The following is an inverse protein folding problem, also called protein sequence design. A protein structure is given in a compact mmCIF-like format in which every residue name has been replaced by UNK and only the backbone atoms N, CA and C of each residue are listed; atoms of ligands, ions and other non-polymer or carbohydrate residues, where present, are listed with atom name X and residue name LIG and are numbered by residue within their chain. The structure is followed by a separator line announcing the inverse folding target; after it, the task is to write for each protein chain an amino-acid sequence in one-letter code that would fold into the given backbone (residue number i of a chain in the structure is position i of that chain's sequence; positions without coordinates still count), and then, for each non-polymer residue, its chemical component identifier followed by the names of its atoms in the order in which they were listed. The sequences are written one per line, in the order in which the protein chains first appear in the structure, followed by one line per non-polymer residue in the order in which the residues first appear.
data_IF_818393239072
#
_entry.id   IF_818393239072
#
_cell.length_a   1.000
_cell.length_b   1.000
_cell.length_c   1.000
_cell.angle_alpha   90.00
_cell.angle_beta   90.00
_cell.angle_gamma   90.00
#
_symmetry.space_group_name_H-M   'P 1'
#
loop_
_entity.id
_entity.type
_entity.pdbx_description
1 polymer ?
#
# COMPACT_ATOMS: atom_id res chain seq x y z
N UNK A 1 -5.03 14.29 -14.53
CA UNK A 1 -4.61 15.44 -13.89
C UNK A 1 -2.94 15.81 -14.23
N UNK A 2 -2.37 17.62 -14.04
CA UNK A 2 -1.15 17.61 -13.79
C UNK A 2 -0.94 18.43 -12.40
N UNK A 3 0.06 18.26 -11.98
CA UNK A 3 0.56 19.05 -10.93
C UNK A 3 1.09 19.79 -11.10
N UNK A 4 1.70 20.82 -10.06
CA UNK A 4 2.09 22.06 -10.63
C UNK A 4 3.50 21.82 -10.77
N UNK A 5 4.57 19.96 -10.54
CA UNK A 5 5.83 19.93 -11.38
C UNK A 5 5.48 18.88 -12.65
N UNK A 6 4.23 18.88 -13.00
CA UNK A 6 4.19 18.33 -14.53
C UNK A 6 3.88 17.05 -14.36
N UNK A 7 3.62 16.68 -12.90
CA UNK A 7 3.68 14.96 -13.17
C UNK A 7 1.79 14.49 -13.13
N UNK A 8 1.73 13.29 -14.09
CA UNK A 8 0.54 12.62 -13.79
C UNK A 8 -0.22 12.23 -12.69
N UNK A 9 -1.30 12.82 -12.31
CA UNK A 9 -1.59 11.93 -10.97
C UNK A 9 -3.20 11.48 -11.21
N UNK A 10 -2.96 10.03 -11.07
CA UNK A 10 -4.06 9.52 -11.28
C UNK A 10 -4.14 8.09 -10.50
N UNK A 11 -3.72 7.79 -9.77
CA UNK A 11 -3.71 6.84 -8.39
C UNK A 11 -4.07 6.97 -7.17
N UNK A 12 -5.23 7.28 -6.78
CA UNK A 12 -5.72 7.21 -5.60
C UNK A 12 -5.78 6.17 -4.38
N UNK A 13 -4.66 6.46 -3.37
CA UNK A 13 -4.90 4.98 -2.70
C UNK A 13 -5.93 5.62 -1.80
N UNK A 14 -6.99 4.36 -0.91
CA UNK A 14 -8.16 4.78 -0.29
C UNK A 14 -8.23 3.87 0.87
N UNK A 15 -7.43 4.79 2.32
CA UNK A 15 -7.43 3.65 3.25
C UNK A 15 -8.69 3.71 3.55
N UNK A 16 -10.06 2.96 4.13
CA UNK A 16 -10.70 2.54 3.67
C UNK A 16 -11.28 2.28 6.04
N UNK A 17 -10.46 2.05 6.35
CA UNK A 17 -10.26 1.71 7.77
C UNK A 17 -9.24 1.87 8.64
N UNK A 18 -9.18 2.34 10.01
CA UNK A 18 -7.98 2.97 11.02
C UNK A 18 -7.84 1.21 11.81
N UNK A 19 -8.74 0.28 11.97
CA UNK A 19 -8.60 -1.03 12.57
C UNK A 19 -8.25 -2.20 11.76
N UNK A 20 -7.42 -3.10 12.58
CA UNK A 20 -6.79 -4.13 11.85
C UNK A 20 -6.67 -5.16 13.09
N UNK A 21 -6.90 -6.17 12.48
CA UNK A 21 -6.05 -7.83 13.22
C UNK A 21 -5.36 -8.24 13.68
N UNK A 22 -4.39 -7.45 13.34
CA UNK A 22 -2.82 -7.58 13.88
C UNK A 22 -2.38 -6.11 14.39
N UNK A 23 -1.08 -6.71 14.90
CA UNK A 23 -0.38 -5.60 15.57
C UNK A 23 1.20 -5.42 15.42
N UNK A 24 1.56 -5.21 13.58
CA UNK A 24 2.97 -5.29 13.19
C UNK A 24 3.98 -4.22 14.07
N UNK A 25 4.81 -4.98 14.18
CA UNK A 25 5.62 -4.22 15.18
C UNK A 25 6.50 -2.49 14.49
N UNK A 26 6.46 -2.57 13.08
CA UNK A 26 6.44 -1.13 12.66
C UNK A 26 5.48 -0.55 12.20
N UNK A 27 4.02 -1.09 12.62
CA UNK A 27 2.91 -0.18 11.75
C UNK A 27 1.93 0.29 13.38
N UNK A 28 1.58 -0.84 14.36
CA UNK A 28 0.41 -0.37 15.11
C UNK A 28 1.02 -0.98 16.65
N UNK A 29 0.95 0.17 17.86
CA UNK A 29 1.32 -0.22 18.42
C UNK A 29 0.59 -1.61 19.37
N UNK A 30 1.58 -2.14 20.19
CA UNK A 30 1.23 -3.26 21.15
C UNK A 30 -0.66 -3.38 21.23
N UNK A 31 -0.61 -2.45 22.11
CA UNK A 31 -2.24 -1.95 22.70
C UNK A 31 -3.27 -1.97 21.89
N UNK A 32 -2.91 -1.79 20.74
CA UNK A 32 -3.51 -1.08 19.42
C UNK A 32 -4.02 0.00 19.13
N UNK A 33 -5.06 0.48 19.25
CA UNK A 33 -5.53 1.91 19.10
C UNK A 33 -6.93 1.94 19.83
N UNK A 34 -7.20 3.68 20.20
CA UNK A 34 -8.26 3.74 20.50
C UNK A 34 -8.98 3.60 19.16
N UNK A 35 -9.90 3.36 19.41
CA UNK A 35 -11.34 3.04 18.47
C UNK A 35 -11.79 4.76 17.85
N UNK A 36 -12.32 5.06 17.20
CA UNK A 36 -12.78 6.15 16.75
C UNK A 36 -14.14 6.17 16.44
N UNK A 37 -14.95 7.08 16.92
CA UNK A 37 -16.49 6.60 16.73
C UNK A 37 -16.51 7.14 15.23
N UNK A 38 -17.95 6.13 14.77
CA UNK A 38 -18.59 6.09 13.40
C UNK A 38 -18.73 7.27 12.85
N UNK A 39 -19.13 8.36 13.44
CA UNK A 39 -18.74 9.78 12.76
C UNK A 39 -17.78 10.03 12.47
N UNK A 40 -16.36 9.82 12.91
CA UNK A 40 -14.90 10.62 12.72
C UNK A 40 -14.17 9.62 11.94
N UNK A 41 -14.71 8.41 11.14
CA UNK A 41 -14.86 7.63 9.99
C UNK A 41 -15.25 7.85 8.67
N UNK A 42 -14.87 7.68 7.60
CA UNK A 42 -15.76 8.08 6.28
C UNK A 42 -16.23 7.16 6.32
N UNK A 43 -17.71 7.25 5.77
CA UNK A 43 -19.05 5.84 5.34
C UNK A 43 -18.24 5.54 3.82
N UNK A 44 -19.28 4.34 3.80
CA UNK A 44 -18.81 3.89 2.10
C UNK A 44 -18.98 5.14 1.39
N UNK A 45 -20.43 5.85 1.64
CA UNK A 45 -20.67 6.69 0.51
C UNK A 45 -20.05 7.96 0.12
N UNK A 46 -19.53 8.35 1.23
CA UNK A 46 -18.60 9.26 1.38
C UNK A 46 -17.39 9.34 0.58
N UNK A 47 -16.76 7.64 1.04
CA UNK A 47 -15.41 7.08 -0.24
C UNK A 47 -15.94 7.44 -1.21
N UNK A 48 -17.07 6.81 -1.44
CA UNK A 48 -17.34 6.79 -3.07
C UNK A 48 -17.68 8.12 -3.72
N UNK A 49 -17.76 9.20 -2.91
CA UNK A 49 -18.26 10.49 -3.75
C UNK A 49 -16.61 11.00 -3.77
N UNK A 50 -15.71 10.75 -3.00
CA UNK A 50 -14.78 10.90 -3.08
C UNK A 50 -13.39 10.58 -4.16
N UNK A 51 -14.05 9.22 -4.51
CA UNK A 51 -13.64 8.26 -5.86
C UNK A 51 -13.69 9.10 -6.57
N UNK A 52 -15.15 9.08 -6.88
CA UNK A 52 -16.17 9.83 -8.40
C UNK A 52 -15.53 10.91 -8.36
N UNK A 53 -15.25 12.19 -7.15
CA UNK A 53 -15.07 13.69 -7.94
C UNK A 53 -13.48 13.00 -8.21
N UNK A 54 -12.39 12.43 -7.77
CA UNK A 54 -11.26 12.24 -7.99
C UNK A 54 -11.43 11.86 -9.42
N UNK A 55 -11.98 10.59 -9.94
CA UNK A 55 -12.03 10.21 -11.16
C UNK A 55 -12.48 11.18 -12.40
N UNK A 56 -13.17 12.04 -11.92
CA UNK A 56 -13.27 13.35 -13.51
C UNK A 56 -12.38 14.25 -13.59
N UNK A 57 -11.11 13.69 -12.43
CA UNK A 57 -9.51 14.77 -12.19
C UNK A 57 -8.72 13.94 -12.84
N UNK A 58 -9.47 12.12 -13.33
CA UNK A 58 -8.55 11.67 -14.55
C UNK A 58 -7.69 10.51 -13.07
N UNK A 59 -7.88 10.52 -12.44
CA UNK A 59 -7.74 8.70 -11.58
C UNK A 59 -8.97 8.39 -11.98
N UNK A 60 -7.66 7.07 -12.55
CA UNK A 60 -8.05 5.64 -12.78
C UNK A 60 -7.64 4.54 -12.37
N UNK A 61 -6.60 4.67 -11.51
CA UNK A 61 -6.40 3.51 -10.73
C UNK A 61 -6.67 3.67 -8.98
N UNK A 62 -7.44 2.90 -8.65
CA UNK A 62 -7.99 2.51 -7.34
C UNK A 62 -7.02 1.35 -6.58
N UNK A 63 -6.62 2.30 -5.39
CA UNK A 63 -6.01 0.59 -4.75
C UNK A 63 -6.68 1.13 -2.83
N UNK A 64 -7.67 -0.08 -2.19
CA UNK A 64 -8.13 0.11 -1.03
C UNK A 64 -7.05 -0.67 -0.24
N UNK A 65 -6.64 -0.09 1.27
CA UNK A 65 -5.75 -0.45 2.24
C UNK A 65 -6.81 0.16 3.25
N UNK A 66 -5.89 0.08 4.63
CA UNK A 66 -6.40 0.93 5.57
C UNK A 66 -6.48 0.02 6.50
N UNK A 67 -6.14 0.39 8.07
CA UNK A 67 -5.59 -0.65 8.66
C UNK A 67 -5.45 -1.81 8.13
N UNK A 68 -6.37 -3.02 8.18
CA UNK A 68 -6.64 -4.16 7.62
C UNK A 68 -7.73 -3.94 6.60
N UNK A 69 -8.21 -3.91 5.11
CA UNK A 69 -9.06 -3.45 4.46
C UNK A 69 -10.26 -4.36 4.95
N UNK A 70 -10.15 -5.89 4.64
CA UNK A 70 -11.09 -6.84 4.53
C UNK A 70 -11.53 -7.24 5.77
N UNK A 71 -11.57 -6.37 6.98
CA UNK A 71 -12.23 -6.51 8.25
C UNK A 71 -13.46 -5.71 7.90
N UNK A 72 -13.50 -4.80 6.95
CA UNK A 72 -14.31 -3.90 6.53
C UNK A 72 -15.58 -4.44 6.34
N UNK A 73 -17.34 -4.33 6.89
CA UNK A 73 -18.29 -4.74 6.47
C UNK A 73 -18.81 -4.28 5.00
N UNK A 74 -18.40 -4.78 3.85
CA UNK A 74 -19.16 -4.91 2.83
C UNK A 74 -18.05 -4.07 1.64
N UNK A 75 -16.75 -4.26 2.06
CA UNK A 75 -16.17 -3.99 0.95
C UNK A 75 -16.25 -4.08 -0.30
N UNK A 76 -17.12 -5.30 -0.66
CA UNK A 76 -16.71 -5.85 -1.64
C UNK A 76 -18.11 -4.78 -2.47
N UNK A 77 -19.12 -4.05 -1.84
CA UNK A 77 -19.83 -3.18 -2.55
C UNK A 77 -19.52 -2.09 -3.01
N UNK A 78 -18.23 -2.00 -2.35
CA UNK A 78 -17.59 -0.61 -2.49
C UNK A 78 -16.80 -0.64 -3.85
N UNK A 79 -15.75 -2.02 -3.44
CA UNK A 79 -15.13 -2.46 -5.23
C UNK A 79 -16.39 -2.35 -6.18
N UNK A 80 -17.14 -2.81 -6.09
CA UNK A 80 -18.27 -2.83 -6.68
C UNK A 80 -18.47 -1.78 -7.67
N UNK A 81 -19.14 -0.74 -6.59
CA UNK A 81 -19.48 0.80 -7.28
C UNK A 81 -18.25 1.01 -7.70
N UNK A 82 -17.28 1.02 -7.80
CA UNK A 82 -15.70 1.47 -7.65
C UNK A 82 -15.91 1.30 -9.06
N UNK A 83 -15.81 0.03 -9.25
CA UNK A 83 -15.70 -0.56 -10.90
C UNK A 83 -16.79 -0.28 -11.85
N UNK A 84 -18.09 0.64 -11.72
CA UNK A 84 -18.55 1.16 -12.20
C UNK A 84 -19.03 2.19 -12.97
N UNK A 85 -17.89 2.95 -12.21
CA UNK A 85 -17.16 4.23 -12.86
C UNK A 85 -16.02 3.85 -14.17
N UNK A 86 -16.32 4.62 -15.26
CA UNK A 86 -15.96 4.20 -16.36
C UNK A 86 -14.78 4.61 -16.54
N UNK A 87 -14.85 5.60 -15.99
CA UNK A 87 -12.80 5.99 -15.98
C UNK A 87 -11.75 5.43 -15.00
N UNK A 88 -12.43 4.60 -14.16
CA UNK A 88 -11.63 3.24 -13.45
C UNK A 88 -11.19 2.42 -14.03
N UNK A 89 -9.93 1.89 -14.46
CA UNK A 89 -9.39 0.77 -14.96
C UNK A 89 -8.55 0.01 -14.51
N UNK A 90 -8.53 0.21 -12.86
CA UNK A 90 -7.75 -0.42 -12.32
C UNK A 90 -7.91 -0.36 -10.51
N UNK A 91 -8.46 -1.57 -9.94
CA UNK A 91 -8.89 -1.53 -8.52
C UNK A 91 -7.78 -2.76 -8.30
N UNK A 92 -7.31 -2.01 -7.06
CA UNK A 92 -6.28 -3.33 -6.41
C UNK A 92 -6.76 -3.10 -4.63
N UNK A 93 -6.13 -3.96 -3.77
CA UNK A 93 -6.14 -3.85 -2.66
C UNK A 93 -4.77 -4.10 -2.15
N UNK A 94 -4.51 -3.71 -0.94
CA UNK A 94 -3.34 -4.33 0.13
C UNK A 94 -3.85 -5.12 1.68
N UNK A 95 -3.46 -5.98 1.66
CA UNK A 95 -4.04 -6.96 2.83
C UNK A 95 -2.73 -7.67 3.31
N UNK A 96 -3.16 -7.69 4.49
CA UNK A 96 -2.48 -9.13 5.37
C UNK A 96 -2.73 -10.35 5.37
N UNK A 97 -4.19 -10.43 4.45
CA UNK A 97 -4.76 -11.57 3.62
C UNK A 97 -4.85 -12.28 4.80
N UNK A 98 -5.16 -12.21 6.10
CA UNK A 98 -5.44 -13.41 7.28
C UNK A 98 -7.10 -13.66 6.57
N UNK A 99 -7.86 -12.98 6.19
CA UNK A 99 -9.29 -12.83 5.74
C UNK A 99 -9.35 -13.37 4.35
N UNK A 100 -8.32 -13.27 3.47
CA UNK A 100 -8.61 -13.27 1.95
C UNK A 100 -9.09 -14.50 1.52
N UNK A 101 -8.99 -15.81 2.11
CA UNK A 101 -9.38 -16.83 1.51
C UNK A 101 -10.57 -17.01 1.26
N UNK A 102 -11.57 -16.51 2.65
CA UNK A 102 -12.93 -16.48 2.28
C UNK A 102 -13.90 -15.61 1.45
N UNK A 103 -12.87 -14.24 0.88
CA UNK A 103 -13.77 -13.22 1.05
C UNK A 103 -12.98 -13.25 -0.81
N UNK A 104 -12.05 -13.67 -1.66
CA UNK A 104 -11.12 -13.20 -2.64
C UNK A 104 -12.14 -13.53 -3.89
N UNK A 105 -13.02 -14.95 -3.48
CA UNK A 105 -14.08 -14.58 -4.73
C UNK A 105 -14.75 -13.80 -5.42
N UNK A 106 -15.50 -13.22 -4.27
CA UNK A 106 -16.58 -11.67 -4.10
C UNK A 106 -15.87 -10.87 -4.42
N UNK A 107 -14.89 -10.57 -3.89
CA UNK A 107 -13.85 -9.62 -4.14
C UNK A 107 -13.62 -9.63 -5.59
N UNK A 108 -13.15 -10.67 -6.27
CA UNK A 108 -13.02 -10.94 -7.59
C UNK A 108 -14.23 -10.64 -8.75
N UNK A 109 -15.44 -11.14 -8.07
CA UNK A 109 -16.39 -10.68 -8.69
C UNK A 109 -17.31 -9.38 -8.94
N UNK A 110 -16.74 -8.68 -7.64
CA UNK A 110 -17.01 -7.42 -7.50
C UNK A 110 -16.20 -6.67 -8.63
N UNK A 111 -15.26 -7.22 -9.06
CA UNK A 111 -13.73 -6.09 -10.08
C UNK A 111 -12.51 -6.14 -9.24
N UNK A 112 -12.25 -6.28 -8.38
CA UNK A 112 -10.55 -6.47 -7.54
C UNK A 112 -10.17 -6.95 -8.64
N UNK A 113 -9.04 -6.48 -9.54
CA UNK A 113 -8.18 -6.84 -10.65
C UNK A 113 -6.87 -7.68 -9.83
N UNK A 114 -6.49 -7.20 -8.90
CA UNK A 114 -5.52 -7.52 -7.95
C UNK A 114 -5.28 -7.29 -6.94
N UNK A 115 -4.13 -8.64 -5.80
CA UNK A 115 -4.09 -8.11 -4.67
C UNK A 115 -2.89 -8.16 -3.94
N UNK A 116 -2.16 -6.72 -3.04
CA UNK A 116 -0.68 -6.76 -2.46
C UNK A 116 -0.60 -7.51 -1.40
N UNK A 117 -0.31 -9.12 -0.95
CA UNK A 117 -0.34 -9.07 0.13
C UNK A 117 0.91 -8.62 0.98
N UNK A 118 0.87 -8.49 1.81
CA UNK A 118 1.87 -8.26 3.15
C UNK A 118 2.39 -9.32 3.97
N UNK A 119 3.45 -9.62 3.69
CA UNK A 119 3.92 -11.14 4.26
C UNK A 119 5.05 -10.55 4.79
N UNK A 120 5.86 -10.44 5.92
CA UNK A 120 6.89 -9.96 6.67
C UNK A 120 7.83 -11.08 6.89
N UNK A 121 7.69 -12.45 7.09
CA UNK A 121 8.39 -13.40 7.10
C UNK A 121 7.95 -14.57 6.39
N UNK A 122 8.78 -15.56 6.25
CA UNK A 122 8.16 -16.98 6.32
C UNK A 122 8.12 -18.04 6.98
N UNK A 123 8.93 -17.55 7.93
CA UNK A 123 9.11 -18.21 9.22
C UNK A 123 7.79 -17.94 10.44
N UNK A 124 6.97 -19.22 10.71
CA UNK A 124 5.97 -19.49 11.75
C UNK A 124 6.20 -18.11 12.86
N UNK A 125 7.18 -18.79 13.91
CA UNK A 125 7.53 -17.52 14.73
C UNK A 125 7.82 -16.15 14.76
N UNK A 126 8.87 -16.22 13.66
CA UNK A 126 8.78 -14.69 13.22
C UNK A 126 8.12 -13.98 12.44
N UNK A 127 7.28 -14.06 11.74
CA UNK A 127 5.91 -14.15 11.20
C UNK A 127 4.72 -13.46 12.48
N UNK A 128 4.53 -14.51 13.59
CA UNK A 128 4.07 -14.53 14.70
C UNK A 128 4.47 -13.18 15.89
N UNK A 129 5.92 -13.56 15.73
CA UNK A 129 6.70 -12.71 16.38
C UNK A 129 6.35 -11.04 15.77
N UNK A 130 6.66 -10.29 14.33
CA UNK A 130 6.31 -9.05 13.58
C UNK A 130 5.11 -8.22 14.10
N UNK A 131 4.40 -9.58 13.73
CA UNK A 131 2.55 -9.42 13.73
C UNK A 131 2.08 -8.95 14.58
N UNK A 132 2.55 -9.58 16.00
CA UNK A 132 1.88 -9.93 17.08
C UNK A 132 0.95 -10.50 18.01
N UNK A 133 0.71 -12.59 17.18
CA UNK A 133 -0.17 -12.89 17.30
C UNK A 133 -0.86 -13.50 15.61
N UNK A 134 0.22 -13.08 14.49
CA UNK A 134 -1.16 -13.42 12.92
C UNK A 134 -0.45 -14.68 13.12
N UNK A 135 -1.36 -15.75 12.02
CA UNK A 135 -0.86 -16.88 11.74
C UNK A 135 -0.88 -16.94 10.40
N UNK A 136 0.92 -17.15 10.18
CA UNK A 136 1.01 -17.61 8.36
C UNK A 136 0.44 -18.50 7.55
N UNK A 137 0.15 -19.57 8.00
CA UNK A 137 -1.01 -20.69 7.51
C UNK A 137 -2.03 -19.97 6.88
N UNK A 138 -3.03 -18.94 7.49
CA UNK A 138 -3.93 -18.38 6.85
C UNK A 138 -3.03 -17.59 5.43
N UNK A 139 -2.65 -16.82 5.51
CA UNK A 139 -1.88 -16.36 4.59
C UNK A 139 -1.84 -16.92 3.50
N UNK A 140 -0.71 -18.14 3.81
CA UNK A 140 -0.72 -19.09 2.40
C UNK A 140 -1.70 -19.62 1.71
N UNK A 141 -3.00 -19.56 2.13
CA UNK A 141 -3.92 -20.64 2.63
C UNK A 141 -4.83 -19.62 1.20
N UNK A 142 -4.85 -18.43 1.85
CA UNK A 142 -5.16 -17.08 0.96
C UNK A 142 -4.58 -16.82 -0.31
N UNK A 143 -3.36 -17.13 -0.56
CA UNK A 143 -2.14 -16.62 -1.73
C UNK A 143 -3.04 -18.10 -2.44
N UNK A 144 -2.81 -19.18 -1.33
CA UNK A 144 -3.49 -20.74 -2.45
C UNK A 144 -4.70 -20.42 -2.87
N UNK A 145 -5.83 -19.78 -2.01
CA UNK A 145 -7.11 -19.52 -2.86
C UNK A 145 -7.16 -18.74 -4.01
N UNK A 146 -6.10 -17.28 -4.02
CA UNK A 146 -6.32 -16.53 -4.92
C UNK A 146 -5.11 -16.79 -6.51
N UNK A 147 -4.39 -17.77 -6.16
CA UNK A 147 -4.04 -19.02 -7.56
C UNK A 147 -5.00 -19.31 -7.86
N UNK A 148 -5.32 -20.40 -6.97
CA UNK A 148 -6.90 -20.78 -7.76
C UNK A 148 -7.56 -20.41 -8.74
N UNK A 149 -8.42 -19.34 -8.21
CA UNK A 149 -9.28 -18.58 -8.89
C UNK A 149 -8.85 -17.87 -10.46
N UNK A 150 -7.36 -17.38 -10.34
CA UNK A 150 -7.05 -16.82 -11.31
C UNK A 150 -6.82 -15.49 -10.95
N UNK A 151 -6.66 -15.29 -9.97
CA UNK A 151 -6.57 -13.44 -9.18
C UNK A 151 -4.81 -13.25 -9.92
N UNK A 152 -4.83 -12.59 -10.72
CA UNK A 152 -3.58 -12.18 -11.51
C UNK A 152 -3.08 -10.64 -11.46
N UNK A 153 -2.09 -10.15 -11.40
CA UNK A 153 -0.98 -10.01 -10.32
C UNK A 153 -1.21 -10.16 -9.09
N UNK A 154 -0.65 -11.88 -8.38
CA UNK A 154 -0.83 -11.47 -7.03
C UNK A 154 0.71 -11.15 -6.82
N UNK A 155 1.11 -10.25 -5.76
CA UNK A 155 2.18 -9.64 -5.36
C UNK A 155 2.51 -9.57 -3.70
N UNK A 156 3.41 -9.84 -3.27
CA UNK A 156 4.16 -10.26 -2.08
C UNK A 156 4.57 -8.68 -1.96
N UNK A 157 4.74 -8.32 -0.67
CA UNK A 157 5.08 -7.27 0.15
C UNK A 157 5.50 -8.00 1.16
N UNK A 158 7.32 -6.96 1.37
CA UNK A 158 8.08 -7.70 2.20
C UNK A 158 8.99 -6.59 3.12
N UNK A 159 8.57 -5.70 4.26
CA UNK A 159 9.32 -4.57 4.38
C UNK A 159 10.44 -5.00 5.30
N UNK A 160 11.69 -5.15 4.87
CA UNK A 160 12.87 -5.28 5.28
C UNK A 160 13.59 -4.74 7.14
N UNK A 161 13.44 -5.41 7.38
CA UNK A 161 13.98 -4.54 9.01
C UNK A 161 15.18 -5.30 9.29
N UNK A 162 16.23 -5.05 9.45
CA UNK A 162 17.64 -5.32 9.85
C UNK A 162 17.53 -6.18 10.91
N UNK A 163 18.65 -7.25 11.08
CA UNK A 163 18.50 -8.33 12.11
C UNK A 163 17.06 -8.53 12.32
N UNK A 164 16.19 -8.66 11.88
CA UNK A 164 14.79 -9.32 12.39
C UNK A 164 14.44 -10.16 10.95
N UNK A 165 14.44 -10.31 9.69
CA UNK A 165 14.09 -10.49 8.48
C UNK A 165 14.92 -10.78 6.99
N UNK A 166 15.88 -9.83 7.54
CA UNK A 166 17.11 -9.74 6.22
C UNK A 166 17.16 -10.95 6.02
N UNK A 167 17.64 -11.96 6.97
CA UNK A 167 18.26 -13.03 6.55
C UNK A 167 17.02 -14.41 5.92
N UNK A 168 15.88 -13.53 5.43
CA UNK A 168 15.21 -14.17 4.57
C UNK A 168 14.48 -13.79 3.05
N UNK A 169 15.87 -12.93 2.68
CA UNK A 169 15.70 -12.00 1.41
C UNK A 169 15.76 -13.27 -0.05
N UNK A 170 16.67 -14.17 0.04
CA UNK A 170 16.92 -15.46 -0.90
C UNK A 170 15.56 -16.12 -0.82
N UNK A 171 14.94 -16.33 0.35
CA UNK A 171 14.11 -17.54 0.19
C UNK A 171 12.58 -16.76 -0.19
N UNK A 172 12.17 -15.75 0.32
CA UNK A 172 11.16 -14.94 -0.19
C UNK A 172 11.50 -14.80 -2.06
N UNK A 173 12.94 -14.43 -2.35
CA UNK A 173 12.76 -14.17 -3.90
C UNK A 173 12.96 -15.82 -4.59
N UNK A 174 13.55 -16.82 -4.06
CA UNK A 174 13.15 -18.04 -5.13
C UNK A 174 11.47 -18.71 -4.53
N UNK A 175 10.59 -17.77 -4.11
CA UNK A 175 9.05 -17.88 -4.29
C UNK A 175 8.83 -17.41 -5.42
N UNK A 176 9.51 -16.36 -5.81
CA UNK A 176 9.39 -15.96 -7.25
C UNK A 176 9.37 -16.97 -8.66
N UNK A 177 10.54 -17.98 -8.25
CA UNK A 177 10.67 -19.37 -9.14
C UNK A 177 9.59 -20.22 -9.04
N UNK A 178 9.10 -20.74 -7.75
CA UNK A 178 8.73 -21.62 -7.54
C UNK A 178 7.03 -21.25 -7.99
N UNK A 179 6.53 -20.16 -7.96
CA UNK A 179 5.24 -19.78 -7.98
C UNK A 179 5.12 -18.45 -8.58
N UNK A 180 3.80 -18.43 -9.74
CA UNK A 180 3.11 -16.96 -10.20
C UNK A 180 2.95 -15.61 -9.19
N UNK A 181 3.69 -15.49 -8.65
CA UNK A 181 3.73 -14.39 -7.85
C UNK A 181 5.09 -13.44 -7.67
N UNK A 182 4.40 -12.11 -7.78
CA UNK A 182 5.49 -11.45 -7.37
C UNK A 182 6.35 -11.01 -6.41
N UNK A 183 7.63 -10.60 -5.95
CA UNK A 183 7.79 -10.43 -4.72
C UNK A 183 8.49 -9.18 -4.30
N UNK A 184 8.33 -7.90 -3.33
CA UNK A 184 8.48 -6.94 -2.88
C UNK A 184 9.27 -6.89 -2.14
N UNK A 185 10.38 -6.13 -1.90
CA UNK A 185 11.24 -5.68 -0.81
C UNK A 185 11.32 -4.02 -0.17
N UNK A 186 10.54 -3.62 0.56
CA UNK A 186 10.54 -2.22 1.02
C UNK A 186 11.05 -2.09 2.25
N UNK A 187 12.24 -0.68 1.69
CA UNK A 187 12.88 -0.77 2.75
C UNK A 187 11.82 0.88 3.87
N UNK A 188 12.44 0.16 5.06
CA UNK A 188 12.29 0.23 6.19
C UNK A 188 11.95 2.07 6.61
N UNK A 189 10.76 2.63 6.11
CA UNK A 189 10.93 3.74 6.47
C UNK A 189 10.44 4.42 8.36
N UNK A 190 11.03 5.50 8.82
CA UNK A 190 10.80 6.43 9.77
C UNK A 190 9.43 6.76 10.30
N UNK A 191 8.41 6.14 10.31
CA UNK A 191 7.34 6.39 10.28
C UNK A 191 6.58 5.68 11.32
N UNK A 192 5.92 6.48 12.09
CA UNK A 192 5.49 6.17 13.68
C UNK A 192 6.02 4.89 14.10
N UNK A 193 5.73 3.86 14.38
CA UNK A 193 6.21 2.33 15.12
C UNK A 193 7.39 2.79 14.33
N UNK A 194 7.55 2.29 13.08
CA UNK A 194 9.03 2.34 12.23
C UNK A 194 9.81 3.14 12.23
N UNK A 195 9.71 4.09 13.31
CA UNK A 195 11.00 5.09 13.64
C UNK A 195 11.71 4.15 15.00
N UNK A 196 10.91 3.15 15.53
CA UNK A 196 11.59 2.43 16.42
C UNK A 196 12.62 1.45 16.15
N UNK A 197 12.55 0.91 15.30
CA UNK A 197 13.47 0.08 14.41
C UNK A 197 14.35 0.46 13.40
N UNK A 198 14.06 1.69 12.71
CA UNK A 198 14.72 2.37 11.91
C UNK A 198 16.05 2.56 12.58
N UNK A 199 16.02 2.86 14.37
CA UNK A 199 17.28 3.20 14.84
C UNK A 199 18.14 2.47 14.26
N UNK A 200 18.43 1.12 14.72
CA UNK A 200 18.98 -0.04 14.48
C UNK A 200 19.37 0.14 12.29
N UNK A 201 19.18 1.05 11.95
CA UNK A 201 19.62 1.16 10.67
C UNK A 201 18.15 1.07 9.69
N UNK A 202 18.60 0.55 8.13
CA UNK A 202 17.72 -0.11 7.17
C UNK A 202 18.56 -0.86 6.48
N UNK A 203 18.29 -1.50 5.49
CA UNK A 203 19.05 -2.21 4.88
C UNK A 203 18.21 -1.63 3.23
N UNK A 204 19.35 -1.17 2.07
CA UNK A 204 18.63 -0.25 1.13
C UNK A 204 18.41 -1.60 0.23
N UNK A 205 18.40 -1.08 -0.77
CA UNK A 205 17.87 -2.05 -2.16
C UNK A 205 18.91 -1.75 -3.38
N UNK A 206 19.98 -1.18 -3.12
CA UNK A 206 20.94 -1.55 -3.75
C UNK A 206 22.41 -2.28 -2.63
N UNK A 207 22.22 -2.59 -1.44
CA UNK A 207 22.87 -3.51 -0.46
C UNK A 207 22.17 -4.91 -1.03
N UNK A 208 20.92 -4.94 -1.15
CA UNK A 208 19.97 -5.97 -1.93
C UNK A 208 20.40 -6.58 -2.94
N UNK A 209 20.80 -5.81 -4.10
CA UNK A 209 20.70 -6.14 -5.49
C UNK A 209 22.07 -6.00 -5.43
N UNK A 210 23.08 -5.47 -5.01
CA UNK A 210 24.64 -5.65 -5.14
C UNK A 210 25.14 -6.96 -4.99
N UNK A 211 24.55 -7.48 -4.01
CA UNK A 211 24.34 -8.80 -3.06
C UNK A 211 24.11 -10.49 -4.34
N UNK A 212 23.69 -9.63 -5.43
CA UNK A 212 22.54 -10.77 -6.04
C UNK A 212 22.56 -10.46 -7.74
N UNK A 213 23.87 -10.73 -8.13
CA UNK A 213 24.67 -10.95 -9.19
C UNK A 213 23.66 -11.20 -10.38
N UNK A 214 23.04 -12.21 -10.41
CA UNK A 214 22.32 -12.94 -11.10
C UNK A 214 20.73 -12.56 -11.43
N UNK A 215 20.27 -11.19 -11.07
CA UNK A 215 19.61 -10.49 -11.33
C UNK A 215 19.11 -9.23 -11.99
N UNK A 216 18.85 -9.94 -13.12
CA UNK A 216 18.74 -9.19 -14.56
C UNK A 216 17.73 -8.26 -14.29
N UNK A 217 17.71 -6.76 -14.68
CA UNK A 217 16.84 -5.60 -14.61
C UNK A 217 15.66 -6.16 -15.66
N UNK A 218 14.30 -5.44 -15.66
CA UNK A 218 13.14 -5.20 -16.30
C UNK A 218 12.72 -3.97 -16.33
N UNK A 219 12.64 -3.50 -17.56
CA UNK A 219 12.11 -2.11 -17.68
C UNK A 219 10.69 -1.90 -17.28
N UNK A 220 10.80 -0.47 -16.62
CA UNK A 220 9.79 -0.26 -15.80
C UNK A 220 9.26 1.23 -16.50
N UNK A 221 7.65 1.23 -15.88
CA UNK A 221 7.25 2.80 -16.18
C UNK A 221 7.95 3.84 -15.24
N UNK A 222 8.31 5.21 -15.96
CA UNK A 222 8.49 6.04 -15.08
C UNK A 222 7.79 6.47 -13.51
N UNK A 223 6.32 5.86 -13.76
CA UNK A 223 5.92 6.28 -12.63
C UNK A 223 5.56 5.05 -11.42
N UNK A 224 6.55 4.10 -11.84
CA UNK A 224 6.56 2.87 -10.82
C UNK A 224 7.42 3.10 -10.08
N UNK A 225 6.59 2.76 -8.49
CA UNK A 225 7.97 2.74 -7.14
C UNK A 225 8.68 1.65 -7.38
N UNK A 226 8.75 0.39 -7.93
CA UNK A 226 9.37 -0.45 -7.87
C UNK A 226 10.50 -0.78 -9.04
N UNK A 227 11.80 -0.87 -8.57
CA UNK A 227 12.76 -1.27 -9.86
C UNK A 227 12.02 -2.75 -9.90
N UNK A 228 12.08 -3.33 -10.97
CA UNK A 228 12.18 -4.73 -11.30
C UNK A 228 12.60 -5.20 -11.63
N UNK A 229 13.41 -6.58 -11.10
CA UNK A 229 14.62 -7.67 -11.71
C UNK A 229 14.07 -8.91 -11.78
N UNK A 230 14.61 -9.67 -12.17
CA UNK A 230 14.26 -11.27 -12.29
C UNK A 230 15.83 -12.22 -12.51
N UNK A 231 15.37 -13.14 -11.47
CA UNK A 231 16.00 -14.45 -12.29
C UNK A 231 15.79 -14.98 -13.63
N UNK A 232 16.46 -15.93 -14.40
CA UNK A 232 16.40 -16.19 -15.79
C UNK A 232 15.09 -17.09 -15.90
N UNK A 233 14.90 -17.77 -14.54
CA UNK A 233 14.24 -18.82 -14.70
C UNK A 233 13.15 -18.33 -13.48
N UNK A 234 13.24 -17.10 -13.20
CA UNK A 234 11.74 -16.56 -12.61
C UNK A 234 10.45 -16.75 -13.27
N UNK A 235 9.65 -17.33 -12.92
CA UNK A 235 7.98 -16.75 -13.27
C UNK A 235 7.32 -15.43 -13.35
N UNK A 236 7.99 -14.96 -12.36
CA UNK A 236 7.43 -13.39 -12.16
C UNK A 236 8.58 -12.92 -11.58
N UNK A 237 7.80 -11.23 -11.59
CA UNK A 237 9.22 -10.31 -11.19
C UNK A 237 9.60 -10.10 -9.39
N UNK A 238 11.00 -9.68 -9.04
CA UNK A 238 11.38 -9.47 -7.74
C UNK A 238 11.51 -7.79 -8.00
N UNK A 239 10.77 -7.05 -7.15
CA UNK A 239 10.40 -5.28 -6.82
C UNK A 239 11.59 -4.72 -5.93
N UNK A 240 11.76 -3.85 -6.11
CA UNK A 240 12.92 -2.96 -4.89
C UNK A 240 11.60 -1.68 -5.20
N UNK A 241 11.29 -1.42 -3.67
CA UNK A 241 10.43 -0.32 -3.42
C UNK A 241 11.75 0.57 -2.53
N UNK A 242 12.31 1.47 -3.19
CA UNK A 242 13.20 2.23 -2.06
C UNK A 242 13.50 3.59 -1.55
N UNK A 243 11.75 3.75 -0.68
CA UNK A 243 11.69 4.57 -0.65
C UNK A 243 13.06 6.25 0.52
N UNK A 244 13.84 5.03 0.86
CA UNK A 244 14.94 6.11 1.55
C UNK A 244 16.14 6.44 0.20
N UNK A 245 16.89 5.40 0.04
CA UNK A 245 18.22 5.15 -0.91
C UNK A 245 17.70 5.67 -2.51
N UNK A 246 16.63 5.60 -2.90
CA UNK A 246 16.40 5.98 -4.60
C UNK A 246 14.69 6.50 -4.17
N UNK A 247 14.76 8.00 -4.03
CA UNK A 247 13.63 8.99 -4.43
C UNK A 247 13.10 8.49 -5.63
N UNK A 248 11.65 7.99 -5.98
CA UNK A 248 11.53 7.82 -7.15
C UNK A 248 9.69 9.27 -6.70
N UNK A 249 10.30 10.44 -6.25
CA UNK A 249 9.34 11.68 -6.01
C UNK A 249 8.73 12.10 -7.72
N UNK A 250 9.88 12.02 -8.52
CA UNK A 250 9.77 12.73 -9.95
C UNK A 250 8.70 11.80 -10.87
N UNK A 251 8.18 10.55 -10.73
CA UNK A 251 7.57 9.79 -11.35
C UNK A 251 6.06 9.65 -10.13
N UNK A 252 6.04 10.43 -9.21
CA UNK A 252 4.83 9.80 -8.41
C UNK A 252 3.79 10.41 -8.76
N UNK A 253 2.75 9.73 -9.05
CA UNK A 253 1.78 9.62 -9.38
C UNK A 253 0.49 9.58 -8.67
N UNK A 254 0.73 9.56 -6.96
CA UNK A 254 -0.09 9.47 -6.38
C UNK A 254 -0.75 10.52 -5.79
N UNK A 255 -1.98 9.90 -5.15
CA UNK A 255 -2.80 11.01 -3.62
C UNK A 255 -3.01 9.66 -2.71
N UNK A 256 -3.27 9.72 -1.51
CA UNK A 256 -4.29 9.12 -0.57
C UNK A 256 -4.96 10.09 0.35
N UNK A 257 -6.31 9.09 0.09
CA UNK A 257 -7.27 9.26 1.27
C UNK A 257 -7.18 8.72 2.50
N UNK A 258 -6.88 8.96 3.95
CA UNK A 258 -7.05 8.60 4.69
C UNK A 258 -8.42 8.07 5.74
N UNK A 259 -8.86 7.05 6.58
CA UNK A 259 -10.01 6.69 6.81
C UNK A 259 -10.79 7.74 7.56
N UNK A 260 -9.89 8.90 7.96
CA UNK A 260 -11.02 10.34 8.32
C UNK A 260 -11.35 10.83 7.54
N UNK A 261 -11.30 10.45 6.00
CA UNK A 261 -11.31 11.42 5.00
C UNK A 261 -10.49 12.67 4.78
N UNK A 262 -8.80 13.09 5.52
CA UNK A 262 -7.93 14.13 4.87
C UNK A 262 -7.20 13.24 3.50
N UNK A 263 -7.24 13.83 2.98
CA UNK A 263 -6.44 13.55 1.46
C UNK A 263 -5.00 14.53 1.82
N UNK A 264 -3.86 13.46 1.57
CA UNK A 264 -2.73 13.50 1.93
C UNK A 264 -1.71 13.41 -0.02
N UNK A 265 -1.31 14.78 -0.38
CA UNK A 265 -0.82 15.08 -1.54
C UNK A 265 0.53 13.91 -1.55
N UNK A 266 1.15 13.14 -0.30
CA UNK A 266 2.10 12.41 -0.65
C UNK A 266 2.41 11.81 0.94
N UNK A 267 2.78 10.70 0.58
CA UNK A 267 2.57 9.50 2.57
C UNK A 267 3.28 10.30 3.46
N UNK A 268 4.36 11.25 3.34
CA UNK A 268 5.23 11.85 4.25
C UNK A 268 5.38 13.07 4.33
N UNK A 269 3.61 13.72 3.00
CA UNK A 269 3.93 15.36 3.71
C UNK A 269 2.90 15.51 5.05
N UNK A 270 3.36 16.52 5.92
CA UNK A 270 2.63 17.19 7.13
C UNK A 270 0.84 17.49 6.40
N UNK A 271 1.21 18.30 5.04
CA UNK A 271 -0.03 18.81 4.03
C UNK A 271 -1.05 17.73 4.47
N UNK A 272 -2.20 17.91 4.57
CA UNK A 272 -3.33 17.32 4.21
C UNK A 272 -4.82 18.01 4.52
N UNK A 273 -5.81 17.95 3.82
CA UNK A 273 -7.15 18.40 3.57
C UNK A 273 -7.98 18.14 4.44
N UNK A 274 -8.83 18.10 4.88
CA UNK A 274 -10.11 17.52 5.58
C UNK A 274 -11.28 17.63 4.32
N UNK A 275 -11.71 16.11 3.59
CA UNK A 275 -12.31 15.90 2.71
C UNK A 275 -14.16 16.00 3.06
N UNK A 276 -14.19 15.13 4.41
CA UNK A 276 -15.56 15.01 4.83
C UNK A 276 -16.40 16.41 5.18
N UNK A 277 -15.18 17.75 5.43
CA UNK A 277 -16.24 18.68 5.28
C UNK A 277 -17.14 19.11 3.97
N UNK A 278 -16.75 18.88 2.78
CA UNK A 278 -17.26 19.15 1.39
C UNK A 278 -17.78 18.00 0.79
N UNK A 279 -18.10 16.82 1.41
CA UNK A 279 -18.72 15.83 0.46
C UNK A 279 -20.12 15.95 0.58
N UNK A 280 -20.85 17.27 1.49
CA UNK A 280 -22.35 17.48 0.62
C UNK A 280 -21.97 18.04 -0.47
N UNK A 281 -21.18 19.07 -0.99
CA UNK A 281 -21.08 19.79 -2.42
C UNK A 281 -20.16 19.47 -3.24
N UNK A 282 -20.68 18.47 -4.38
CA UNK A 282 -20.10 17.94 -5.40
C UNK A 282 -18.23 18.90 -6.06
N UNK A 283 -18.84 20.30 -5.98
CA UNK A 283 -18.20 21.01 -6.77
C UNK A 283 -17.32 22.14 -5.74
N UNK A 284 -17.42 21.55 -4.31
CA UNK A 284 -16.10 22.11 -3.37
C UNK A 284 -15.38 20.83 -3.34
N UNK A 285 -16.15 19.73 -2.92
CA UNK A 285 -15.19 18.55 -3.34
C UNK A 285 -14.22 18.31 -4.36
N UNK A 286 -14.66 18.37 -5.23
CA UNK A 286 -13.83 18.36 -7.01
C UNK A 286 -12.91 19.54 -6.21
N UNK A 287 -13.09 20.89 -6.74
CA UNK A 287 -12.20 21.89 -6.21
C UNK A 287 -10.96 21.59 -5.14
N UNK A 288 -11.47 21.16 -3.86
CA UNK A 288 -10.45 20.87 -3.21
C UNK A 288 -9.60 19.42 -3.16
N UNK A 289 -9.85 18.56 -4.24
CA UNK A 289 -9.22 17.60 -4.49
C UNK A 289 -8.15 18.00 -5.66
N UNK A 290 -9.00 19.28 -6.55
CA UNK A 290 -7.71 19.26 -7.59
C UNK A 290 -6.60 20.64 -6.79
N UNK A 291 -6.70 21.19 -6.07
CA UNK A 291 -6.29 22.00 -5.32
C UNK A 291 -4.86 21.28 -4.90
N UNK A 292 -5.68 20.27 -3.88
CA UNK A 292 -4.31 19.06 -3.00
C UNK A 292 -3.67 18.57 -4.09
N UNK A 293 -4.24 18.33 -4.91
CA UNK A 293 -3.30 17.10 -6.10
C UNK A 293 -2.45 18.10 -6.70
N UNK A 294 -2.98 19.38 -7.46
CA UNK A 294 -1.67 21.01 -8.03
C UNK A 294 -0.87 20.79 -6.91
N UNK A 295 -0.64 20.90 -5.77
CA UNK A 295 -0.30 21.42 -4.51
C UNK A 295 0.76 20.47 -4.28
N UNK A 296 0.82 19.41 -4.71
CA UNK A 296 1.57 17.71 -4.12
C UNK A 296 3.52 18.53 -4.09
N UNK A 297 4.01 18.05 -2.86
CA UNK A 297 5.09 18.73 -2.93
C UNK A 297 6.49 17.97 -3.70
N UNK A 298 7.29 18.53 -4.20
CA UNK A 298 8.32 18.29 -5.12
C UNK A 298 8.49 16.54 -4.42
N UNK A 299 9.09 16.92 -3.46
CA UNK A 299 9.55 15.68 -2.75
C UNK A 299 9.52 15.29 -1.27
N UNK A 300 10.27 14.24 -0.52
CA UNK A 300 10.35 14.09 0.25
C UNK A 300 11.66 14.10 1.11
N UNK A 301 12.06 14.37 1.94
CA UNK A 301 13.30 14.47 2.51
C UNK A 301 13.64 13.83 3.72
N UNK A 302 13.09 12.51 3.80
CA UNK A 302 13.90 11.47 5.17
C UNK A 302 14.63 11.09 4.92
N UNK A 303 15.59 11.35 3.93
CA UNK A 303 17.08 10.66 4.38
C UNK A 303 17.94 11.84 5.21
N UNK A 304 17.91 13.52 4.90
CA UNK A 304 18.26 14.22 5.48
C UNK A 304 17.99 14.79 6.99
N UNK A 305 16.15 14.11 6.77
CA UNK A 305 15.59 14.82 8.14
C UNK A 305 15.53 13.07 9.19
N UNK A 306 15.81 11.68 8.82
CA UNK A 306 15.52 10.67 9.47
C UNK A 306 14.24 10.51 9.73
N UNK A 307 13.39 11.56 9.39
CA UNK A 307 12.08 10.83 9.87
C UNK A 307 11.08 11.67 8.84
N UNK A 308 9.95 11.02 8.77
CA UNK A 308 8.94 11.54 7.96
C UNK A 308 7.98 12.48 8.39
N UNK A 309 7.46 13.32 8.17
CA UNK A 309 6.82 14.78 8.44
C UNK A 309 5.23 14.47 8.65
N UNK A 310 5.09 13.31 8.21
CA UNK A 310 3.58 12.81 8.14
C UNK A 310 3.52 12.74 9.56
N UNK A 311 1.94 13.44 10.54
CA UNK A 311 1.47 13.36 11.77
C UNK A 311 0.79 11.70 11.87
N UNK A 312 0.48 11.14 10.84
CA UNK A 312 -0.25 9.85 11.27
C UNK A 312 1.10 8.93 11.03
N UNK A 313 0.32 7.22 11.63
CA UNK A 313 0.86 6.57 11.75
C UNK A 313 0.49 5.84 10.29
N UNK A 314 1.15 4.46 10.74
CA UNK A 314 1.58 3.51 8.97
C UNK A 314 0.01 3.31 8.70
N UNK A 315 -0.93 2.51 9.67
CA UNK A 315 -1.79 2.05 9.60
C UNK A 315 -3.29 2.91 9.18
N UNK A 316 -2.64 4.36 9.64
CA UNK A 316 -4.55 5.52 9.75
C UNK A 316 -3.71 6.05 8.00
N UNK A 317 -2.75 6.04 7.11
CA UNK A 317 -2.81 6.36 5.94
C UNK A 317 -2.73 5.30 4.74
N UNK A 318 -2.71 3.93 5.51
CA UNK A 318 -2.94 3.14 4.51
C UNK A 318 -1.20 2.64 4.07
N UNK A 319 -0.47 1.50 4.49
CA UNK A 319 0.78 1.25 3.96
C UNK A 319 0.50 0.36 2.72
#
# INVERSE_FOLDING_TARGET
MLDKHGRKINYLRVSVTDRCNLRCVYCMPPEGIVKKEHDNIMRYEEIFKVVKSASLLGVNKIRFTGGEPLILKDIDKLIYNTSKINSIKDIAMTTNAILLEDMVEELKKAGLKRVNISLDSLKEDRFKSITRGGDINKVFKSIEKSLSIGMKPIKINTVIMKGINDDEIDDFMNLTKKYPISVRFIELMPIGEGRKLYKDGYISSEEIISKHSDLIPVETEKSSTALLYKFKESKENIGFISPMSCKFCSGCNRVRLTSEGTLKPCLHSEKEVNLKNYVGNNQALLSKINETIYNKPLEHHMIEEKESKSKKMMYQIGG
#
